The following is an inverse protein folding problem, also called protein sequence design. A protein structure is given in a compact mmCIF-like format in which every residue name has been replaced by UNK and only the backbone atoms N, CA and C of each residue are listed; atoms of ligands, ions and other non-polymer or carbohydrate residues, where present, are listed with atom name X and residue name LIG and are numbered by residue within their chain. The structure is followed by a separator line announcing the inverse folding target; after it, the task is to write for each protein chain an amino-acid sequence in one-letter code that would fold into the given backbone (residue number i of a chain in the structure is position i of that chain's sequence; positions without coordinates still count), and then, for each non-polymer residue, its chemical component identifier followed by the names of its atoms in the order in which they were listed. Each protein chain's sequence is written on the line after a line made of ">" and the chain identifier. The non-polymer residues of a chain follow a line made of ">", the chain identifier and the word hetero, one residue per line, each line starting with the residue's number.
data_IF_328232099226
#
_entry.id   IF_328232099226
#
_cell.length_a   1.000
_cell.length_b   1.000
_cell.length_c   1.000
_cell.angle_alpha   90.00
_cell.angle_beta   90.00
_cell.angle_gamma   90.00
#
_symmetry.space_group_name_H-M   'P 1'
#
loop_
_entity.id
_entity.type
_entity.pdbx_description
1 polymer ?
#
# COMPACT_ATOMS: atom_id res chain seq x y z
N UNK A 1 50.56 17.39 -23.74
CA UNK A 1 50.03 18.39 -22.67
C UNK A 1 48.08 18.29 -23.07
N UNK A 2 47.56 18.30 -22.05
CA UNK A 2 46.83 19.22 -20.97
C UNK A 2 45.89 19.89 -21.60
N UNK A 3 44.35 18.65 -21.67
CA UNK A 3 43.35 19.68 -20.76
C UNK A 3 42.08 20.07 -22.23
N UNK A 4 41.37 19.10 -22.08
CA UNK A 4 39.72 20.05 -21.70
C UNK A 4 38.97 18.35 -22.13
N UNK A 5 38.83 18.12 -21.28
CA UNK A 5 37.59 18.61 -19.51
C UNK A 5 35.97 18.68 -19.97
N UNK A 6 35.50 18.11 -19.68
CA UNK A 6 33.78 17.96 -19.57
C UNK A 6 33.19 18.21 -21.25
N UNK A 7 32.55 17.50 -21.39
CA UNK A 7 30.48 17.88 -21.36
C UNK A 7 29.88 16.79 -22.08
N UNK A 8 29.32 15.84 -21.73
CA UNK A 8 28.30 15.29 -22.04
C UNK A 8 27.93 14.07 -20.53
N UNK A 9 27.50 14.80 -19.67
CA UNK A 9 26.12 14.35 -18.56
C UNK A 9 25.17 15.09 -19.24
N UNK A 10 24.21 14.29 -19.79
CA UNK A 10 22.83 14.82 -20.45
C UNK A 10 22.11 13.74 -20.68
N UNK A 11 21.10 13.80 -20.40
CA UNK A 11 19.78 12.94 -19.97
C UNK A 11 19.70 11.39 -20.00
N UNK A 12 19.99 11.42 -18.66
CA UNK A 12 18.89 10.71 -18.07
C UNK A 12 18.09 11.02 -16.61
N UNK A 13 17.72 12.23 -16.92
CA UNK A 13 17.13 12.92 -15.24
C UNK A 13 15.82 13.49 -15.71
N UNK A 14 14.71 12.10 -16.00
CA UNK A 14 13.10 13.01 -16.28
C UNK A 14 12.43 11.29 -16.19
N UNK A 15 12.58 10.59 -14.98
CA UNK A 15 11.32 10.15 -14.06
C UNK A 15 11.38 10.27 -12.93
N UNK A 16 12.13 10.78 -12.43
CA UNK A 16 11.91 10.75 -10.81
C UNK A 16 10.78 11.44 -10.75
N UNK A 17 9.68 10.50 -10.54
CA UNK A 17 8.20 11.04 -10.26
C UNK A 17 8.84 11.12 -8.52
N UNK A 18 8.23 13.25 -8.63
CA UNK A 18 8.23 13.21 -7.29
C UNK A 18 7.15 12.56 -6.40
N UNK A 19 7.83 11.52 -5.72
CA UNK A 19 6.58 10.56 -5.06
C UNK A 19 5.70 11.82 -4.55
N UNK A 20 4.54 11.64 -5.16
CA UNK A 20 3.19 12.45 -4.48
C UNK A 20 3.07 11.93 -3.16
N UNK A 21 3.06 12.77 -2.41
CA UNK A 21 2.39 11.91 -0.60
C UNK A 21 1.41 11.04 -0.83
N UNK A 22 1.54 10.06 -1.50
CA UNK A 22 0.71 8.99 -1.52
C UNK A 22 -0.25 9.05 -0.56
N UNK A 23 -2.03 9.38 -0.80
CA UNK A 23 -2.69 8.97 0.69
C UNK A 23 -2.25 7.99 1.51
N UNK A 24 -1.76 6.76 1.15
CA UNK A 24 -1.02 5.33 1.52
C UNK A 24 -0.01 5.60 2.18
N UNK A 25 0.89 6.65 2.31
CA UNK A 25 2.18 6.97 3.07
C UNK A 25 1.82 7.80 4.35
N UNK A 26 0.61 8.10 4.32
CA UNK A 26 0.47 8.57 5.79
C UNK A 26 0.78 7.54 6.79
N UNK A 27 1.60 8.50 7.97
CA UNK A 27 1.70 7.63 9.59
C UNK A 27 0.44 7.23 9.72
N UNK A 28 0.18 5.79 10.08
CA UNK A 28 -1.15 5.50 10.88
C UNK A 28 -0.36 4.13 12.43
N UNK A 29 -1.50 4.18 13.33
CA UNK A 29 -1.23 3.22 14.29
C UNK A 29 -1.49 1.75 13.42
N UNK A 30 -0.96 0.48 13.93
CA UNK A 30 -1.43 -0.46 13.02
C UNK A 30 -2.04 -1.45 13.90
N UNK A 31 -3.58 -0.58 14.11
CA UNK A 31 -4.32 -0.96 15.26
C UNK A 31 -6.10 -0.74 14.19
N UNK A 32 -6.83 -1.65 14.67
CA UNK A 32 -8.50 -1.61 14.04
C UNK A 32 -9.33 -1.88 15.30
N UNK A 33 -10.52 -2.14 15.25
CA UNK A 33 -11.00 -2.23 16.26
C UNK A 33 -11.70 -3.87 16.31
N UNK A 34 -12.08 -4.17 17.59
CA UNK A 34 -11.82 -5.81 17.90
C UNK A 34 -13.36 -5.92 17.12
N UNK A 35 -14.14 -5.82 16.73
CA UNK A 35 -15.27 -5.60 15.96
C UNK A 35 -15.30 -6.38 14.79
N UNK A 36 -14.22 -5.60 14.26
CA UNK A 36 -13.84 -6.50 12.70
C UNK A 36 -12.96 -7.51 12.92
N UNK A 37 -13.97 -8.77 11.78
CA UNK A 37 -13.49 -10.14 11.82
C UNK A 37 -13.11 -10.51 10.82
N UNK A 38 -12.92 -9.85 9.45
CA UNK A 38 -12.64 -9.75 8.43
C UNK A 38 -11.08 -9.19 8.20
N UNK A 39 -9.95 -9.36 7.05
CA UNK A 39 -9.56 -8.49 6.57
C UNK A 39 -9.80 -7.47 5.85
N UNK A 40 -11.06 -7.95 5.73
CA UNK A 40 -11.99 -6.17 4.94
C UNK A 40 -12.32 -5.76 5.32
N UNK A 41 -12.49 -5.33 6.79
CA UNK A 41 -13.54 -4.72 7.84
C UNK A 41 -12.30 -4.22 8.35
N UNK A 42 -10.94 -4.67 8.57
CA UNK A 42 -9.82 -4.17 9.27
C UNK A 42 -9.18 -2.98 8.19
N UNK A 43 -9.03 -3.56 6.98
CA UNK A 43 -8.45 -2.60 5.66
C UNK A 43 -9.41 -1.45 5.64
N UNK A 44 -10.58 -1.53 5.35
CA UNK A 44 -11.58 -0.48 5.34
C UNK A 44 -11.39 0.21 6.75
N UNK A 45 -11.37 -0.09 7.67
CA UNK A 45 -11.05 0.79 9.08
C UNK A 45 -9.95 1.82 8.60
N UNK A 46 -8.77 0.96 8.33
CA UNK A 46 -7.63 1.82 8.10
C UNK A 46 -7.65 2.82 7.07
N UNK A 47 -8.06 2.09 5.93
CA UNK A 47 -8.50 3.52 4.66
C UNK A 47 -9.19 4.83 5.02
N UNK A 48 -10.37 4.15 6.15
CA UNK A 48 -12.06 4.90 5.69
C UNK A 48 -11.32 6.90 5.99
N UNK A 49 -10.33 7.03 6.69
CA UNK A 49 -9.76 8.27 7.03
C UNK A 49 -9.28 9.06 5.53
N UNK A 50 -9.21 8.05 4.54
CA UNK A 50 -8.74 8.04 3.12
C UNK A 50 -9.76 8.33 2.06
N UNK A 51 -9.86 8.85 0.89
CA UNK A 51 -10.87 8.72 -0.47
C UNK A 51 -10.71 7.43 -0.88
N UNK A 52 -9.77 6.65 -0.70
CA UNK A 52 -9.51 5.14 -1.28
C UNK A 52 -10.72 3.78 -0.65
N UNK A 53 -10.62 3.54 -1.87
CA UNK A 53 -12.22 2.58 -1.79
C UNK A 53 -11.49 1.16 -2.35
N UNK A 54 -12.24 -0.33 -1.32
CA UNK A 54 -11.87 -1.35 -2.16
C UNK A 54 -12.85 -2.02 -3.47
N UNK A 55 -11.85 -2.78 -4.16
CA UNK A 55 -12.68 -3.64 -5.41
C UNK A 55 -12.35 -4.69 -5.71
N UNK A 56 -13.43 -5.57 -5.37
CA UNK A 56 -13.56 -6.98 -5.11
C UNK A 56 -13.75 -7.75 -6.42
N UNK A 57 -13.70 -6.80 -8.04
CA UNK A 57 -13.65 -7.46 -8.96
C UNK A 57 -12.28 -8.44 -9.44
N UNK A 58 -11.62 -7.89 -8.68
CA UNK A 58 -9.98 -8.23 -9.07
C UNK A 58 -10.26 -9.86 -8.81
N UNK A 59 -9.25 -10.39 -9.45
CA UNK A 59 -9.11 -12.19 -8.89
C UNK A 59 -8.35 -12.32 -8.20
N UNK A 60 -8.88 -13.30 -7.30
CA UNK A 60 -8.39 -13.75 -5.92
C UNK A 60 -8.91 -12.72 -4.67
N UNK A 61 -9.27 -11.80 -4.81
CA UNK A 61 -9.73 -10.36 -4.04
C UNK A 61 -10.51 -10.45 -2.85
N UNK A 62 -11.78 -11.07 -3.41
CA UNK A 62 -12.61 -11.55 -2.35
C UNK A 62 -12.17 -13.10 -1.03
N UNK A 63 -11.19 -13.53 -1.94
CA UNK A 63 -10.86 -14.61 -1.59
C UNK A 63 -9.66 -14.38 0.01
N UNK A 64 -8.83 -13.73 -0.53
CA UNK A 64 -8.15 -12.69 0.31
C UNK A 64 -8.79 -12.02 1.58
N UNK A 65 -9.45 -10.87 1.17
CA UNK A 65 -10.52 -10.10 1.74
C UNK A 65 -11.50 -10.63 3.23
N UNK A 66 -12.07 -11.96 2.94
CA UNK A 66 -12.68 -12.68 3.22
C UNK A 66 -11.88 -13.94 4.36
N UNK A 67 -10.51 -13.40 4.57
CA UNK A 67 -10.06 -14.16 5.40
C UNK A 67 -10.08 -13.60 6.79
N UNK A 68 -9.69 -14.62 8.19
CA UNK A 68 -9.71 -13.40 9.44
C UNK A 68 -9.19 -12.17 9.64
N UNK A 69 -9.90 -11.44 10.07
CA UNK A 69 -8.29 -10.38 10.48
C UNK A 69 -7.24 -10.89 11.24
N UNK A 70 -6.09 -10.50 10.99
CA UNK A 70 -4.72 -11.62 11.65
C UNK A 70 -4.32 -10.49 12.94
N UNK A 71 -4.34 -11.63 13.80
CA UNK A 71 -3.78 -10.86 15.33
C UNK A 71 -2.86 -10.24 15.37
N UNK A 72 -2.14 -9.16 15.70
CA UNK A 72 -1.50 -7.92 15.40
C UNK A 72 -0.90 -8.19 17.56
N UNK A 73 0.37 -8.11 17.90
CA UNK A 73 0.40 -8.44 18.72
C UNK A 73 1.34 -6.75 19.41
N UNK A 74 1.51 -5.85 18.45
CA UNK A 74 1.60 -4.47 18.67
C UNK A 74 0.85 -3.76 17.46
N UNK A 75 0.00 -3.02 18.64
CA UNK A 75 -0.75 -1.83 18.15
C UNK A 75 -0.57 -0.87 18.31
N UNK A 76 0.61 -0.63 18.69
CA UNK A 76 1.62 0.44 19.36
C UNK A 76 2.50 1.04 18.10
N UNK A 77 2.49 0.24 17.05
CA UNK A 77 3.30 0.36 16.28
C UNK A 77 2.55 1.31 15.29
N UNK A 78 3.30 2.32 14.74
CA UNK A 78 3.20 3.45 13.52
C UNK A 78 4.53 2.98 12.36
N UNK A 79 3.32 3.44 11.33
CA UNK A 79 3.71 2.76 10.20
C UNK A 79 3.14 3.50 9.05
N UNK A 80 3.64 3.67 7.76
CA UNK A 80 3.06 4.14 6.47
C UNK A 80 1.33 3.38 6.24
N UNK A 81 0.70 3.63 6.07
CA UNK A 81 -0.93 3.07 5.68
C UNK A 81 -0.79 1.98 5.36
N UNK A 82 0.26 1.96 3.57
CA UNK A 82 0.43 0.83 2.80
C UNK A 82 0.88 -0.20 3.58
N UNK A 83 1.56 0.12 4.43
CA UNK A 83 2.98 -1.44 5.00
C UNK A 83 1.75 -1.70 6.23
N UNK A 84 0.69 -1.10 6.94
CA UNK A 84 -0.14 -1.54 7.63
C UNK A 84 -1.31 -2.25 6.63
N UNK A 85 -1.74 -1.58 5.79
CA UNK A 85 -2.55 -2.64 5.19
C UNK A 85 -1.94 -4.08 4.35
N UNK A 86 -0.34 -3.64 4.00
CA UNK A 86 -0.04 -5.17 3.57
C UNK A 86 0.56 -6.19 4.85
N UNK A 87 0.85 -5.82 6.22
CA UNK A 87 0.12 -6.81 7.39
C UNK A 87 -1.09 -7.67 7.38
N UNK A 88 -1.78 -6.54 6.76
CA UNK A 88 -3.40 -7.25 7.13
C UNK A 88 -4.20 -8.24 6.16
N UNK A 89 -3.05 -7.77 4.22
CA UNK A 89 -3.49 -8.62 3.81
C UNK A 89 -2.68 -10.06 3.34
N UNK A 90 -1.46 -9.66 4.48
CA UNK A 90 -0.46 -11.03 4.65
C UNK A 90 0.63 -10.25 3.21
N UNK A 91 1.73 -10.71 3.70
CA UNK A 91 2.98 -10.35 2.86
C UNK A 91 3.11 -11.29 1.56
N UNK A 92 2.13 -12.35 0.94
CA UNK A 92 2.54 -12.77 0.13
C UNK A 92 1.32 -12.48 -0.55
N UNK A 93 0.55 -11.30 -0.78
CA UNK A 93 -0.20 -11.40 -1.36
C UNK A 93 0.13 -9.53 -1.96
N UNK A 94 0.11 -9.51 -3.22
CA UNK A 94 0.08 -7.66 -3.75
C UNK A 94 -0.97 -6.85 -4.03
N UNK A 95 -0.58 -5.75 -3.22
CA UNK A 95 -1.66 -4.25 -3.18
C UNK A 95 -1.04 -3.90 -4.44
N UNK A 96 -2.42 -3.38 -5.14
CA UNK A 96 -2.52 -2.58 -6.74
C UNK A 96 -3.54 -1.30 -6.50
N UNK A 97 -2.53 -0.64 -6.42
CA UNK A 97 -3.53 0.83 -6.36
C UNK A 97 -3.56 1.85 -7.61
N UNK A 98 -5.03 2.35 -7.91
CA UNK A 98 -5.28 2.96 -8.57
C UNK A 98 -5.09 4.78 -7.76
N UNK A 99 -4.18 5.47 -7.99
CA UNK A 99 -4.05 6.72 -7.56
C UNK A 99 -5.20 7.79 -7.90
N UNK A 100 -5.70 7.65 -9.42
CA UNK A 100 -6.78 8.34 -10.04
C UNK A 100 -7.63 8.34 -9.39
N UNK A 101 -8.16 7.08 -9.29
CA UNK A 101 -9.57 6.59 -8.97
C UNK A 101 -9.58 6.10 -7.80
N UNK A 102 -9.03 6.13 -7.17
CA UNK A 102 -9.01 6.43 -5.60
C UNK A 102 -9.11 4.74 -5.40
N UNK A 103 -8.74 3.46 -5.76
CA UNK A 103 -9.12 1.95 -5.56
C UNK A 103 -8.12 1.51 -5.64
N UNK A 104 -8.07 1.03 -4.59
CA UNK A 104 -7.28 -0.63 -4.02
C UNK A 104 -7.67 -1.94 -3.79
N UNK A 105 -6.96 -2.71 -4.60
CA UNK A 105 -7.56 -4.24 -4.54
C UNK A 105 -6.22 -5.18 -4.33
N UNK A 106 -6.67 -6.67 -4.26
CA UNK A 106 -5.83 -7.37 -3.75
C UNK A 106 -5.01 -8.55 -4.76
N UNK A 107 -3.89 -9.18 -5.04
CA UNK A 107 -3.82 -10.17 -6.02
C UNK A 107 -3.32 -11.28 -5.03
N UNK A 108 -2.92 -12.73 -5.33
CA UNK A 108 -2.14 -13.65 -4.63
C UNK A 108 -0.98 -12.88 -5.50
N UNK A 109 0.22 -12.75 -4.54
CA UNK A 109 1.39 -12.83 -4.88
C UNK A 109 1.76 -13.78 -5.73
N UNK A 110 2.98 -14.33 -7.12
CA UNK A 110 3.04 -15.09 -7.57
C UNK A 110 4.36 -15.76 -6.49
N UNK A 111 3.76 -17.33 -6.69
CA UNK A 111 5.49 -18.00 -6.16
C UNK A 111 6.11 -18.31 -7.09
#
# INVERSE_FOLDING_TARGET
>A
MKKILLFLIAFAVSNLSLASSSALSIPVRLTFPESAKTVKEAVEWMIAPTQYRIVTDYQDSKAILEQPAPNINNKNLVVPLIDAVAVLVGEQNTILVDHDHKLITFIRGDE
#
